data_IF_412125485439
#
_entry.id   IF_412125485439
#
_cell.length_a   1.000
_cell.length_b   1.000
_cell.length_c   1.000
_cell.angle_alpha   90.00
_cell.angle_beta   90.00
_cell.angle_gamma   90.00
#
_symmetry.space_group_name_H-M   'P 1'
#
loop_
_entity.id
_entity.type
_entity.pdbx_description
1 polymer ?
#
# COMPACT_ATOMS: atom_id res chain seq x y z
N UNK A 1 1.99 10.75 -1.25
CA UNK A 1 1.07 10.03 -1.68
C UNK A 1 1.62 9.41 -3.09
N UNK A 2 0.43 10.17 -4.07
CA UNK A 2 -0.07 9.95 -5.12
C UNK A 2 0.76 10.23 -5.91
N UNK A 3 1.76 10.89 -5.87
CA UNK A 3 2.97 11.30 -6.64
C UNK A 3 3.80 10.22 -7.00
N UNK A 4 4.82 9.97 -5.50
CA UNK A 4 5.21 8.81 -4.83
C UNK A 4 4.80 7.47 -5.48
N UNK A 5 3.40 7.00 -5.40
CA UNK A 5 3.16 5.93 -6.13
C UNK A 5 3.07 5.87 -7.18
N UNK A 6 2.57 6.92 -8.24
CA UNK A 6 2.83 6.78 -9.65
C UNK A 6 4.55 6.77 -10.29
N UNK A 7 5.02 7.36 -9.62
CA UNK A 7 6.68 7.45 -9.70
C UNK A 7 7.20 6.13 -9.57
N UNK A 8 6.83 5.36 -8.76
CA UNK A 8 7.05 3.97 -8.35
C UNK A 8 6.03 2.77 -9.53
N UNK A 9 5.46 3.48 -10.16
CA UNK A 9 4.22 2.40 -11.21
C UNK A 9 4.99 2.80 -12.71
N UNK A 10 5.40 4.34 -12.76
CA UNK A 10 6.09 4.38 -13.99
C UNK A 10 7.60 3.84 -14.24
N UNK A 11 8.09 3.69 -12.60
CA UNK A 11 9.79 3.44 -12.37
C UNK A 11 9.48 1.75 -13.08
N UNK A 12 8.31 1.00 -12.51
CA UNK A 12 8.44 -0.39 -12.58
C UNK A 12 7.90 -0.76 -14.02
N UNK A 13 7.48 -0.04 -14.90
CA UNK A 13 7.16 -0.06 -16.24
C UNK A 13 8.07 0.05 -16.89
N UNK A 14 8.94 1.59 -16.60
CA UNK A 14 9.89 1.44 -17.74
C UNK A 14 10.81 -0.34 -17.60
N UNK A 15 11.54 -0.30 -16.20
CA UNK A 15 12.61 -1.59 -16.17
C UNK A 15 12.02 -2.45 -16.58
N UNK A 16 10.58 -2.85 -16.80
CA UNK A 16 9.65 -4.08 -17.14
C UNK A 16 10.08 -4.09 -18.78
N UNK A 17 9.96 -2.71 -19.53
CA UNK A 17 9.69 -2.53 -21.17
C UNK A 17 11.43 -2.46 -21.55
N UNK A 18 12.38 -1.89 -20.16
CA UNK A 18 13.83 -2.16 -20.63
C UNK A 18 14.27 -3.60 -20.79
N UNK A 19 14.25 -3.94 -19.85
CA UNK A 19 14.37 -5.54 -19.68
C UNK A 19 13.67 -6.17 -20.59
N UNK A 20 12.53 -6.15 -21.10
CA UNK A 20 11.93 -7.32 -22.42
C UNK A 20 12.73 -6.94 -23.11
N UNK A 21 12.89 -5.60 -23.76
CA UNK A 21 13.94 -5.00 -24.64
C UNK A 21 15.01 -6.04 -25.17
N UNK A 22 16.19 -5.90 -23.79
CA UNK A 22 17.37 -6.35 -23.84
C UNK A 22 17.57 -7.86 -23.98
N UNK A 23 16.36 -8.52 -23.43
CA UNK A 23 16.06 -9.84 -23.40
C UNK A 23 16.04 -10.55 -25.11
N UNK A 24 14.85 -9.41 -25.86
CA UNK A 24 14.58 -9.92 -27.07
C UNK A 24 16.09 -9.49 -28.13
N UNK A 25 16.51 -8.59 -27.62
CA UNK A 25 17.47 -7.89 -28.82
C UNK A 25 18.41 -9.13 -29.59
N UNK A 26 18.09 -9.76 -29.72
CA UNK A 26 19.12 -11.10 -30.37
C UNK A 26 18.81 -12.98 -30.20
N UNK A 27 19.49 -13.24 -31.25
CA UNK A 27 19.06 -15.10 -30.39
C UNK A 27 19.50 -15.55 -29.32
N UNK A 28 20.88 -15.17 -28.73
CA UNK A 28 21.60 -15.81 -27.69
C UNK A 28 21.04 -14.96 -26.06
N UNK A 29 20.49 -13.68 -26.25
CA UNK A 29 19.85 -13.10 -25.33
C UNK A 29 18.39 -13.82 -25.57
N UNK A 30 17.42 -14.53 -26.39
CA UNK A 30 16.21 -14.85 -26.30
C UNK A 30 16.11 -16.26 -25.52
N UNK A 31 17.32 -16.78 -25.79
CA UNK A 31 18.28 -18.39 -25.36
C UNK A 31 18.16 -18.47 -23.73
N UNK A 32 19.17 -17.24 -23.30
CA UNK A 32 18.94 -16.84 -22.04
C UNK A 32 17.68 -16.34 -21.55
N UNK A 33 16.71 -15.72 -22.02
CA UNK A 33 15.71 -15.39 -21.32
C UNK A 33 14.82 -16.61 -21.36
N UNK A 34 14.56 -18.05 -21.98
CA UNK A 34 14.33 -19.19 -21.76
C UNK A 34 14.63 -19.79 -20.80
N UNK A 35 15.64 -19.49 -20.72
CA UNK A 35 16.26 -20.59 -19.47
C UNK A 35 16.26 -19.95 -18.40
N UNK A 36 16.08 -18.18 -18.35
CA UNK A 36 15.62 -18.00 -16.98
C UNK A 36 14.09 -17.37 -16.78
N UNK A 37 12.98 -18.07 -18.02
CA UNK A 37 11.96 -17.65 -17.65
C UNK A 37 10.91 -17.96 -16.63
N UNK A 38 11.27 -19.25 -16.08
CA UNK A 38 10.98 -19.59 -14.64
C UNK A 38 10.91 -18.52 -13.61
N UNK A 39 12.49 -17.70 -13.12
CA UNK A 39 12.78 -16.89 -12.61
C UNK A 39 12.35 -15.49 -12.97
N UNK A 40 11.98 -14.85 -14.18
CA UNK A 40 11.16 -14.32 -14.41
C UNK A 40 9.89 -14.04 -14.35
N UNK A 41 9.22 -15.43 -14.37
CA UNK A 41 7.62 -15.12 -14.05
C UNK A 41 7.66 -15.03 -12.20
N UNK A 42 8.54 -15.59 -11.78
CA UNK A 42 8.63 -15.34 -10.43
C UNK A 42 8.84 -13.49 -9.94
N UNK A 43 9.62 -12.94 -10.69
CA UNK A 43 9.84 -11.92 -10.79
C UNK A 43 8.96 -10.48 -11.02
N UNK A 44 8.47 -10.66 -11.61
CA UNK A 44 6.82 -10.40 -12.24
C UNK A 44 5.69 -10.69 -11.43
N UNK A 45 5.37 -11.57 -10.50
CA UNK A 45 4.56 -11.75 -9.89
C UNK A 45 4.71 -11.17 -9.02
N UNK A 46 5.75 -10.73 -8.09
CA UNK A 46 6.18 -9.84 -7.25
C UNK A 46 6.24 -8.64 -7.12
N UNK A 47 6.38 -8.28 -8.48
CA UNK A 47 6.49 -6.62 -9.00
C UNK A 47 5.17 -6.16 -9.50
N UNK A 48 3.91 -6.99 -9.94
CA UNK A 48 2.91 -6.79 -10.12
C UNK A 48 1.97 -6.21 -8.36
N UNK A 49 1.00 -4.93 -8.49
CA UNK A 49 0.69 -4.52 -7.60
C UNK A 49 -0.98 -5.35 -7.82
N UNK A 50 -1.10 -5.04 -6.08
CA UNK A 50 -2.57 -5.71 -5.82
C UNK A 50 -3.68 -4.99 -6.58
N UNK A 51 -4.95 -6.18 -6.74
CA UNK A 51 -5.61 -5.30 -7.97
C UNK A 51 -6.68 -4.08 -7.16
N UNK A 52 -6.77 -3.72 -6.22
CA UNK A 52 -6.89 -2.79 -5.33
C UNK A 52 -6.21 -2.47 -3.97
N UNK A 53 -6.95 -1.64 -3.26
CA UNK A 53 -6.66 -1.27 -2.01
C UNK A 53 -7.44 -0.83 -0.73
N UNK A 54 -7.59 -0.81 0.08
CA UNK A 54 -8.45 -0.59 1.37
C UNK A 54 -8.69 0.85 1.43
N UNK A 55 -9.58 1.46 1.44
CA UNK A 55 -10.37 3.18 1.31
C UNK A 55 -10.38 3.64 2.74
N UNK A 56 -9.65 4.01 3.84
CA UNK A 56 -9.44 4.70 4.68
C UNK A 56 -10.39 5.36 5.47
N UNK A 57 -10.90 5.06 6.45
CA UNK A 57 -12.18 6.55 7.10
C UNK A 57 -13.00 6.85 6.79
N UNK A 58 -13.72 5.45 6.61
CA UNK A 58 -15.05 5.15 6.71
C UNK A 58 -15.59 3.93 7.62
N UNK A 59 -16.86 3.91 7.59
CA UNK A 59 -17.29 3.26 8.82
C UNK A 59 -17.44 1.89 8.43
N UNK A 60 -16.56 1.15 7.60
CA UNK A 60 -16.71 -0.50 7.16
C UNK A 60 -15.38 -0.37 5.73
N UNK A 61 -15.41 -1.48 5.61
CA UNK A 61 -14.44 -2.31 4.38
C UNK A 61 -14.83 -1.69 3.35
N UNK A 62 -14.25 -0.67 2.67
CA UNK A 62 -14.38 -0.64 1.23
C UNK A 62 -13.15 -0.80 0.32
N UNK A 63 -13.44 -1.30 -0.80
CA UNK A 63 -11.89 -1.82 -1.60
C UNK A 63 -12.12 -0.72 -3.07
N UNK A 64 -11.08 0.24 -2.98
CA UNK A 64 -10.89 0.86 -4.65
C UNK A 64 -10.45 -0.52 -5.56
N UNK A 65 -10.95 -0.67 -6.32
CA UNK A 65 -9.78 -1.56 -7.63
C UNK A 65 -9.46 -0.54 -9.04
N UNK A 66 -8.47 -0.47 -9.46
CA UNK A 66 -8.09 0.28 -10.03
C UNK A 66 -8.67 -0.17 -11.88
N UNK A 67 -9.27 1.17 -12.19
CA UNK A 67 -10.21 1.03 -13.55
C UNK A 67 -9.60 0.22 -14.66
N UNK A 68 -8.37 0.29 -15.06
CA UNK A 68 -7.80 -0.34 -15.79
C UNK A 68 -7.55 -1.90 -15.30
N UNK A 69 -8.25 -2.99 -14.64
CA UNK A 69 -7.82 -4.10 -14.41
C UNK A 69 -8.23 -4.85 -15.10
N UNK A 70 -7.85 -6.49 -15.21
CA UNK A 70 -8.29 -7.38 -16.00
C UNK A 70 -9.21 -8.16 -14.89
N UNK A 71 -9.62 -9.29 -15.47
CA UNK A 71 -10.54 -9.92 -14.57
C UNK A 71 -9.68 -10.73 -13.23
N UNK A 72 -8.37 -10.84 -13.57
CA UNK A 72 -7.85 -11.36 -12.50
C UNK A 72 -7.42 -10.70 -11.51
N UNK A 73 -7.26 -9.11 -11.74
CA UNK A 73 -6.88 -8.39 -10.94
C UNK A 73 -8.21 -7.67 -10.31
N UNK A 74 -9.50 -7.57 -10.85
CA UNK A 74 -10.80 -7.50 -10.02
C UNK A 74 -10.55 -9.08 -9.24
N UNK A 75 -10.71 -10.08 -9.26
CA UNK A 75 -10.68 -10.96 -8.29
C UNK A 75 -9.73 -11.13 -7.15
N UNK A 76 -8.50 -10.26 -7.43
CA UNK A 76 -7.90 -9.81 -6.75
C UNK A 76 -8.04 -8.83 -5.63
N UNK A 77 -8.82 -8.10 -5.94
CA UNK A 77 -9.50 -6.99 -5.37
C UNK A 77 -10.76 -7.51 -4.49
N UNK A 78 -11.87 -8.37 -5.10
CA UNK A 78 -12.47 -9.02 -4.13
C UNK A 78 -11.41 -9.63 -3.00
N UNK A 79 -10.76 -10.64 -3.44
CA UNK A 79 -9.87 -11.27 -2.00
C UNK A 79 -9.77 -10.59 -1.18
N UNK A 80 -9.17 -9.39 -1.39
CA UNK A 80 -8.56 -8.13 -0.36
C UNK A 80 -9.86 -8.19 -0.08
N UNK A 81 -10.78 -7.68 -0.26
CA UNK A 81 -12.26 -7.20 0.22
C UNK A 81 -12.52 -8.24 1.15
N UNK A 82 -12.66 -9.31 0.85
CA UNK A 82 -12.81 -10.88 1.96
C UNK A 82 -11.77 -10.82 2.86
N UNK A 83 -10.73 -10.62 2.55
CA UNK A 83 -9.47 -11.02 3.88
C UNK A 83 -9.65 -9.47 4.76
N UNK A 84 -9.94 -8.23 4.23
CA UNK A 84 -10.29 -7.09 5.24
C UNK A 84 -11.33 -7.65 6.00
N UNK A 85 -12.86 -8.31 4.94
CA UNK A 85 -13.43 -8.01 5.92
C UNK A 85 -13.42 -9.19 7.37
N UNK A 86 -12.89 -10.55 6.94
CA UNK A 86 -13.15 -11.78 7.76
C UNK A 86 -11.52 -11.14 9.26
N UNK A 87 -10.80 -9.95 8.83
CA UNK A 87 -9.78 -9.73 9.69
C UNK A 87 -10.51 -8.54 10.30
N UNK A 88 -9.45 -8.51 11.38
CA UNK A 88 -9.81 -6.88 12.54
C UNK A 88 -9.06 -6.23 12.23
N UNK A 89 -9.10 -5.87 10.96
CA UNK A 89 -8.14 -4.55 10.40
C UNK A 89 -8.56 -3.43 10.56
N UNK A 90 -10.36 -3.05 10.81
CA UNK A 90 -11.09 -1.80 11.26
C UNK A 90 -10.59 -1.70 12.54
N UNK A 91 -10.66 -2.72 13.33
CA UNK A 91 -10.20 -2.51 14.89
C UNK A 91 -9.04 -2.32 14.57
N UNK A 92 -8.00 -2.50 14.68
CA UNK A 92 -6.64 -2.16 14.67
C UNK A 92 -5.99 -0.94 14.34
N UNK A 93 -6.66 -0.59 13.17
CA UNK A 93 -6.65 0.80 12.56
C UNK A 93 -6.91 1.69 13.60
N UNK A 94 -8.20 1.53 14.25
CA UNK A 94 -9.06 2.23 14.92
C UNK A 94 -8.37 2.65 16.17
N UNK A 95 -7.52 1.53 16.59
CA UNK A 95 -6.57 1.40 17.94
C UNK A 95 -5.09 2.17 17.74
N UNK A 96 -4.62 2.08 16.48
CA UNK A 96 -3.51 2.57 16.10
C UNK A 96 -3.36 4.11 16.09
N UNK A 97 -4.91 4.83 15.75
CA UNK A 97 -5.15 5.79 15.85
C UNK A 97 -5.03 6.75 16.78
N UNK A 98 -5.55 5.51 17.87
CA UNK A 98 -5.44 6.27 19.52
C UNK A 98 -4.24 6.38 19.70
N UNK A 99 -3.66 5.31 19.53
CA UNK A 99 -2.60 5.25 20.04
C UNK A 99 -1.72 6.11 19.67
N UNK A 100 -1.52 6.79 18.20
CA UNK A 100 -0.84 7.42 18.04
C UNK A 100 -1.44 9.46 18.18
N UNK A 101 -2.98 9.14 18.67
CA UNK A 101 -3.34 10.52 19.11
C UNK A 101 -2.90 10.70 20.55
N UNK A 102 -2.82 9.59 21.53
CA UNK A 102 -2.15 10.21 22.69
C UNK A 102 -0.71 9.84 22.79
N UNK A 103 -0.27 9.56 21.98
CA UNK A 103 1.36 10.21 21.74
C UNK A 103 1.48 11.86 20.91
N UNK A 104 0.66 12.12 20.26
CA UNK A 104 0.82 13.19 19.64
C UNK A 104 -0.05 14.19 20.42
N UNK A 105 -0.76 13.71 21.73
CA UNK A 105 -1.04 15.21 22.35
C UNK A 105 -0.49 15.79 23.12
N UNK A 106 -0.21 17.54 22.71
CA UNK A 106 0.29 18.28 23.74
C UNK A 106 0.06 18.12 24.98
N UNK A 107 1.42 18.09 25.25
CA UNK A 107 1.14 18.35 27.56
C UNK A 107 0.90 19.81 27.72
N UNK A 108 -0.82 19.61 28.01
CA UNK A 108 -1.54 20.89 28.19
C UNK A 108 -1.46 20.40 29.66
N UNK A 109 0.03 21.24 30.15
CA UNK A 109 0.07 21.49 31.27
C UNK A 109 -0.92 23.16 31.53
N UNK A 110 -2.42 22.56 32.25
CA UNK A 110 -3.36 23.88 32.93
C UNK A 110 -2.35 24.30 33.83
N UNK A 111 -1.70 25.02 34.00
CA UNK A 111 -1.22 26.02 35.34
C UNK A 111 -2.52 26.87 35.42
N UNK A 112 -3.29 26.38 35.96
CA UNK A 112 -4.76 27.34 36.65
C UNK A 112 -5.29 27.23 37.64
N UNK A 113 -3.91 26.80 38.48
CA UNK A 113 -4.33 26.78 40.20
C UNK A 113 -3.28 27.33 41.33
N UNK A 114 -3.20 28.20 41.30
CA UNK A 114 -2.50 29.49 42.13
C UNK A 114 -2.80 31.23 42.43
N UNK A 115 -4.35 31.01 42.42
CA UNK A 115 -4.28 32.48 43.17
C UNK A 115 -5.72 32.24 44.33
N UNK A 116 -5.17 32.06 45.48
CA UNK A 116 -5.75 31.78 46.82
C UNK A 116 -5.08 31.34 47.55
N UNK A 117 -4.05 31.66 48.09
CA UNK A 117 -3.85 31.71 50.16
C UNK A 117 -2.85 33.11 50.26
N UNK A 118 -3.32 33.85 51.25
CA UNK A 118 -2.16 34.74 52.03
C UNK A 118 -1.84 36.31 51.53
N UNK A 119 -2.73 36.85 52.04
CA UNK A 119 -3.36 37.54 52.73
C UNK A 119 -3.12 36.95 54.23
N UNK A 120 -1.68 37.58 54.67
CA UNK A 120 -1.40 38.23 55.80
C UNK A 120 -0.05 39.26 56.09
#
# INVERSE_FOLDING_TARGET
GNIALKTGEGLARFFAATLKQSLTSDPLSMAGALLAKGGLDRLRARLTPPGGGPLLGLNGTVVKSHGGTDANGFADAIKIAYDLAASRYIEEIGRNIERLSVALAPDVKINGASEAKSAE
#
